data_IF_390291551061
#
_entry.id   IF_390291551061
#
_cell.length_a   1.000
_cell.length_b   1.000
_cell.length_c   1.000
_cell.angle_alpha   90.00
_cell.angle_beta   90.00
_cell.angle_gamma   90.00
#
_symmetry.space_group_name_H-M   'P 1'
#
loop_
_entity.id
_entity.type
_entity.pdbx_description
1 polymer ?
#
# COMPACT_ATOMS: atom_id res chain seq x y z
N UNK A 1 10.03 -19.73 26.82
CA UNK A 1 9.58 -19.96 27.74
C UNK A 1 8.13 -19.99 27.41
N UNK A 2 7.10 -21.41 27.79
CA UNK A 2 5.87 -21.25 26.87
C UNK A 2 5.37 -20.47 27.51
N UNK A 3 4.41 -19.57 26.73
CA UNK A 3 3.37 -18.41 27.24
C UNK A 3 1.89 -19.20 27.80
N UNK A 4 1.16 -18.47 29.30
CA UNK A 4 0.84 -19.41 29.80
C UNK A 4 -1.01 -18.76 29.02
N UNK A 5 -1.42 -20.29 28.71
CA UNK A 5 -2.84 -20.16 28.72
C UNK A 5 -3.79 -19.70 29.76
N UNK A 6 -4.51 -18.57 28.89
CA UNK A 6 -5.37 -17.39 29.64
C UNK A 6 -6.69 -18.27 29.28
N UNK A 7 -7.25 -19.29 30.21
CA UNK A 7 -8.65 -19.72 30.08
C UNK A 7 -9.30 -18.46 30.27
N UNK A 8 -10.08 -17.96 29.44
CA UNK A 8 -11.55 -16.81 29.41
C UNK A 8 -12.27 -17.50 28.71
N UNK A 9 -13.74 -18.11 29.51
CA UNK A 9 -14.81 -17.92 28.33
C UNK A 9 -15.48 -17.18 29.04
N UNK A 10 -15.45 -16.16 27.62
CA UNK A 10 -16.20 -14.84 27.50
C UNK A 10 -16.87 -14.72 25.74
N UNK A 11 -17.76 -15.34 25.91
CA UNK A 11 -18.32 -15.61 24.26
C UNK A 11 -18.35 -13.86 23.80
N UNK A 12 -17.39 -13.53 22.99
CA UNK A 12 -17.70 -12.00 22.37
C UNK A 12 -18.43 -12.71 20.80
N UNK A 13 -19.33 -11.21 20.65
CA UNK A 13 -19.30 -11.53 19.11
C UNK A 13 -18.01 -11.26 18.15
N UNK A 14 -17.86 -12.51 17.38
CA UNK A 14 -17.15 -13.22 16.47
C UNK A 14 -16.98 -12.48 15.04
N UNK A 15 -16.23 -12.02 14.35
CA UNK A 15 -16.16 -12.07 12.64
C UNK A 15 -15.51 -12.71 11.97
N UNK A 16 -15.33 -13.58 11.60
CA UNK A 16 -14.89 -14.21 10.67
C UNK A 16 -14.41 -13.88 9.33
N UNK A 17 -12.65 -13.17 9.03
CA UNK A 17 -12.29 -12.99 8.20
C UNK A 17 -11.40 -14.14 7.22
N UNK A 18 -11.94 -13.97 6.04
CA UNK A 18 -11.39 -15.15 5.17
C UNK A 18 -10.53 -14.07 4.05
N UNK A 19 -9.75 -15.15 3.25
CA UNK A 19 -8.92 -14.63 2.46
C UNK A 19 -8.79 -15.31 1.13
N UNK A 20 -7.94 -15.03 0.00
CA UNK A 20 -7.37 -15.37 -1.37
C UNK A 20 -6.44 -15.00 -1.83
N UNK A 21 -5.30 -15.66 -1.87
CA UNK A 21 -4.03 -15.28 -2.84
C UNK A 21 -3.78 -16.24 -3.94
N UNK A 22 -3.59 -15.40 -5.38
CA UNK A 22 -3.21 -15.81 -5.87
C UNK A 22 -2.15 -15.15 -6.87
N UNK A 23 -0.97 -15.93 -6.40
CA UNK A 23 0.82 -15.52 -6.57
C UNK A 23 1.42 -16.56 -7.76
N UNK A 24 1.59 -16.31 -8.78
CA UNK A 24 1.82 -16.49 -10.29
C UNK A 24 3.40 -16.64 -10.06
N UNK A 25 3.92 -18.00 -9.87
CA UNK A 25 5.44 -17.73 -9.80
C UNK A 25 5.91 -18.84 -10.78
N UNK A 26 6.90 -18.91 -11.52
CA UNK A 26 7.66 -19.82 -12.28
C UNK A 26 8.90 -20.41 -11.49
N UNK A 27 8.56 -21.94 -11.50
CA UNK A 27 9.54 -22.91 -10.57
C UNK A 27 10.73 -22.77 -11.36
N UNK A 28 12.18 -22.17 -10.25
CA UNK A 28 13.36 -22.62 -10.46
C UNK A 28 13.95 -23.09 -9.30
N UNK A 29 14.66 -24.50 -9.43
CA UNK A 29 15.34 -25.05 -7.92
C UNK A 29 16.75 -24.03 -7.62
N UNK A 30 17.27 -24.65 -6.27
CA UNK A 30 18.16 -24.42 -5.87
C UNK A 30 18.63 -23.35 -4.91
N UNK A 31 19.48 -24.09 -3.81
CA UNK A 31 20.02 -23.22 -2.92
C UNK A 31 19.77 -22.41 -1.11
N UNK A 32 20.34 -23.24 -0.38
CA UNK A 32 20.09 -22.18 0.70
C UNK A 32 20.15 -20.92 0.87
N UNK A 33 21.16 -20.63 0.19
CA UNK A 33 21.83 -19.54 0.24
C UNK A 33 20.69 -18.21 -0.72
N UNK A 34 19.41 -18.69 -0.89
CA UNK A 34 18.72 -17.73 -1.81
C UNK A 34 17.88 -16.46 -1.54
N UNK A 35 18.48 -15.30 -1.51
CA UNK A 35 17.91 -14.10 -0.69
C UNK A 35 16.14 -14.57 -1.07
N UNK A 36 15.84 -14.71 -2.44
CA UNK A 36 14.11 -14.86 -2.54
C UNK A 36 13.38 -15.98 -2.32
N UNK A 37 14.33 -16.51 -1.58
CA UNK A 37 13.54 -17.77 -0.75
C UNK A 37 12.20 -17.33 0.22
N UNK A 38 12.17 -17.12 1.13
CA UNK A 38 10.75 -16.27 1.77
C UNK A 38 9.71 -15.62 0.97
N UNK A 39 9.68 -14.61 -0.75
CA UNK A 39 9.36 -14.75 -0.92
C UNK A 39 8.59 -15.80 -2.22
N UNK A 40 9.48 -16.85 -2.06
CA UNK A 40 9.47 -18.01 -3.25
C UNK A 40 8.33 -19.65 -2.08
N UNK A 41 8.63 -19.14 -0.96
CA UNK A 41 7.94 -20.14 -0.19
C UNK A 41 6.84 -19.29 0.52
N UNK A 42 6.40 -18.31 0.50
CA UNK A 42 5.09 -17.59 0.71
C UNK A 42 4.06 -17.94 -0.52
N UNK A 43 3.03 -19.05 -0.40
CA UNK A 43 2.50 -19.58 -1.38
C UNK A 43 1.19 -19.55 -0.38
N UNK A 44 0.78 -18.93 0.25
CA UNK A 44 -0.39 -19.44 1.31
C UNK A 44 -0.37 -18.50 2.25
N UNK A 45 -1.73 -18.15 3.20
CA UNK A 45 -1.41 -17.57 3.99
C UNK A 45 -1.03 -18.16 5.45
N UNK A 46 -0.51 -17.39 6.37
CA UNK A 46 -0.19 -17.86 7.80
C UNK A 46 -1.37 -18.20 8.37
N UNK A 47 -2.74 -17.37 8.25
CA UNK A 47 -4.15 -18.15 8.96
C UNK A 47 -5.05 -17.58 7.94
N UNK A 48 -5.61 -18.67 7.27
CA UNK A 48 -6.58 -18.45 6.40
C UNK A 48 -7.66 -17.95 6.80
N UNK A 49 -8.29 -18.04 7.64
CA UNK A 49 -9.56 -17.57 9.06
C UNK A 49 -9.19 -17.38 10.10
N UNK A 50 -9.75 -16.21 10.38
CA UNK A 50 -9.34 -15.88 12.08
C UNK A 50 -10.58 -15.02 12.39
N UNK A 51 -10.96 -15.43 14.14
CA UNK A 51 -12.10 -14.86 14.48
C UNK A 51 -11.72 -13.67 15.11
N UNK A 52 -12.58 -12.20 15.00
CA UNK A 52 -11.85 -11.06 16.01
C UNK A 52 -13.25 -10.58 16.49
N UNK A 53 -13.10 -9.85 17.44
CA UNK A 53 -14.57 -9.47 18.42
C UNK A 53 -14.94 -7.96 17.40
N UNK A 54 -16.37 -8.14 17.55
CA UNK A 54 -16.36 -6.45 16.62
C UNK A 54 -15.62 -5.22 17.60
N UNK A 55 -15.80 -5.25 19.23
CA UNK A 55 -15.21 -3.59 19.53
C UNK A 55 -13.92 -3.48 19.44
N UNK A 56 -12.74 -4.70 18.40
CA UNK A 56 -11.10 -4.90 18.74
C UNK A 56 -11.18 -3.57 17.21
N UNK A 57 -12.39 -3.51 16.47
CA UNK A 57 -11.91 -2.32 15.55
C UNK A 57 -12.72 -1.15 15.88
N UNK A 58 -12.71 -1.33 17.08
CA UNK A 58 -13.37 0.67 17.29
C UNK A 58 -11.97 1.70 17.04
N UNK A 59 -10.97 1.13 17.13
CA UNK A 59 -10.11 1.93 17.26
C UNK A 59 -10.03 2.59 15.25
N UNK A 60 -10.92 1.85 14.74
CA UNK A 60 -11.27 2.50 13.30
C UNK A 60 -12.40 3.79 13.43
N UNK A 61 -13.33 3.88 14.39
CA UNK A 61 -13.78 4.94 15.21
C UNK A 61 -13.58 6.31 14.77
N UNK A 62 -13.78 7.26 14.24
CA UNK A 62 -13.86 8.50 14.85
C UNK A 62 -13.80 8.67 16.36
N UNK A 63 -13.00 9.85 16.72
CA UNK A 63 -13.30 10.23 18.36
C UNK A 63 -14.86 11.06 18.59
N UNK A 64 -15.51 11.53 17.75
CA UNK A 64 -16.90 11.90 17.72
C UNK A 64 -17.43 11.24 16.49
N UNK A 65 -18.53 10.21 17.43
CA UNK A 65 -19.45 9.33 16.58
C UNK A 65 -20.70 9.47 16.23
N UNK A 66 -21.13 10.82 16.90
CA UNK A 66 -22.52 11.21 16.91
C UNK A 66 -22.52 12.78 15.73
N UNK A 67 -21.52 13.53 15.68
CA UNK A 67 -21.11 14.49 15.10
C UNK A 67 -20.05 14.56 13.98
N UNK A 68 -20.35 13.56 12.80
CA UNK A 68 -19.41 13.06 12.19
C UNK A 68 -19.14 13.68 10.74
N UNK A 69 -18.46 14.37 10.68
CA UNK A 69 -18.04 15.23 9.52
C UNK A 69 -17.49 14.33 8.21
N UNK A 70 -17.68 14.27 6.91
CA UNK A 70 -17.83 12.91 5.99
C UNK A 70 -16.47 13.92 5.26
N UNK A 71 -15.76 12.70 5.12
CA UNK A 71 -14.18 12.74 4.65
C UNK A 71 -13.07 13.74 5.43
N UNK A 72 -13.54 13.87 6.41
CA UNK A 72 -12.93 14.01 7.45
C UNK A 72 -11.57 13.18 7.92
N UNK A 73 -10.35 13.39 7.57
CA UNK A 73 -9.00 12.35 7.58
C UNK A 73 -8.75 12.34 9.56
N UNK A 74 -9.07 11.30 10.04
CA UNK A 74 -8.36 11.09 11.07
C UNK A 74 -6.69 9.97 11.24
N UNK A 75 -6.38 10.07 12.04
CA UNK A 75 -5.13 8.84 11.85
C UNK A 75 -5.53 7.91 12.70
N UNK A 76 -6.05 6.99 12.80
CA UNK A 76 -5.83 4.93 13.55
C UNK A 76 -4.52 4.68 14.18
N UNK A 77 -3.38 5.22 13.18
CA UNK A 77 -2.11 4.59 13.69
C UNK A 77 -1.13 6.11 13.15
N UNK A 78 -1.10 6.72 13.86
CA UNK A 78 0.28 8.20 13.44
C UNK A 78 1.63 7.69 12.57
N UNK A 79 1.83 8.45 11.21
CA UNK A 79 3.36 8.27 10.64
C UNK A 79 4.16 8.55 11.81
N UNK A 80 4.05 8.84 12.88
CA UNK A 80 5.69 9.03 13.39
C UNK A 80 5.49 7.82 14.51
N UNK A 81 6.80 6.99 14.76
CA UNK A 81 6.95 6.28 15.86
C UNK A 81 6.37 6.99 17.22
N UNK A 82 6.11 6.41 17.95
CA UNK A 82 5.86 7.19 19.16
C UNK A 82 7.19 6.65 20.33
N UNK A 83 7.30 7.16 20.70
CA UNK A 83 8.68 7.38 21.50
C UNK A 83 10.03 7.56 21.05
N UNK A 84 10.59 7.90 19.89
CA UNK A 84 11.80 7.99 19.72
C UNK A 84 12.08 9.85 20.12
N UNK A 85 13.38 9.62 20.81
CA UNK A 85 13.78 11.11 21.49
C UNK A 85 14.04 12.08 20.05
N UNK A 86 14.08 13.16 20.23
CA UNK A 86 14.00 14.01 18.62
C UNK A 86 14.87 13.89 17.76
N UNK A 87 16.40 13.34 17.95
CA UNK A 87 17.27 13.20 17.23
C UNK A 87 17.69 11.46 16.89
N UNK A 88 16.17 10.51 17.60
CA UNK A 88 16.81 9.08 17.14
C UNK A 88 16.79 8.65 15.84
N UNK A 89 17.45 8.15 15.03
CA UNK A 89 17.17 7.26 13.75
C UNK A 89 15.41 7.50 13.34
N UNK A 90 15.11 7.90 12.48
CA UNK A 90 13.56 8.24 11.86
C UNK A 90 12.96 6.46 11.55
N UNK A 91 14.00 6.22 11.08
CA UNK A 91 13.64 4.69 10.58
C UNK A 91 14.61 3.36 11.70
N UNK A 92 13.57 2.33 11.20
CA UNK A 92 13.82 1.15 11.72
C UNK A 92 14.96 0.38 11.07
N UNK A 93 15.58 -0.31 11.83
CA UNK A 93 16.69 -0.61 10.45
C UNK A 93 16.64 -2.07 9.78
N UNK A 94 17.13 -2.28 8.31
CA UNK A 94 16.27 -2.82 7.49
C UNK A 94 17.27 -4.55 8.46
N UNK A 95 18.06 -4.62 8.65
CA UNK A 95 18.30 -6.23 9.61
C UNK A 95 17.62 -6.54 10.29
N UNK A 96 16.46 -5.97 10.60
CA UNK A 96 15.52 -6.90 11.77
C UNK A 96 15.08 -8.09 10.83
N UNK A 97 14.65 -9.16 11.83
CA UNK A 97 13.73 -10.12 11.59
C UNK A 97 12.13 -10.24 11.91
N UNK A 98 12.34 -9.62 13.28
CA UNK A 98 11.22 -9.93 13.94
C UNK A 98 10.31 -8.79 13.89
N UNK A 99 9.16 -8.10 13.81
CA UNK A 99 8.44 -7.49 14.42
C UNK A 99 8.23 -6.75 15.85
N UNK A 100 8.12 -5.75 16.11
CA UNK A 100 7.86 -5.16 17.30
C UNK A 100 6.70 -5.55 18.03
N UNK A 101 6.99 -5.96 19.32
CA UNK A 101 5.60 -6.37 20.02
C UNK A 101 4.35 -5.44 19.95
N UNK A 102 2.84 -5.98 19.33
CA UNK A 102 2.12 -5.01 19.55
C UNK A 102 1.90 -4.28 20.59
N UNK A 103 1.25 -3.30 20.38
CA UNK A 103 0.75 -2.35 21.42
C UNK A 103 -1.08 -2.48 21.83
N UNK A 104 -1.22 -2.45 22.70
CA UNK A 104 -2.83 -3.29 23.15
C UNK A 104 -3.65 -2.39 22.27
N UNK A 105 -3.65 -1.18 22.43
CA UNK A 105 -4.98 -0.26 21.12
C UNK A 105 -4.75 -1.00 19.65
N UNK A 106 -3.51 -1.36 19.20
CA UNK A 106 -3.39 -1.57 17.66
C UNK A 106 -2.92 -3.36 17.26
N UNK A 107 -3.53 -3.75 18.36
CA UNK A 107 -3.58 -5.72 18.50
C UNK A 107 -4.04 -5.93 17.13
N UNK A 108 -5.42 -5.14 16.81
CA UNK A 108 -6.19 -5.76 15.77
C UNK A 108 -5.67 -5.51 14.65
N UNK A 109 -4.78 -4.41 13.93
CA UNK A 109 -3.87 -4.58 12.70
C UNK A 109 -2.89 -5.52 12.97
N UNK A 110 -2.27 -5.85 13.61
CA UNK A 110 -1.14 -6.76 14.04
C UNK A 110 -1.72 -8.31 13.85
N UNK A 111 -3.03 -8.30 14.52
CA UNK A 111 -3.86 -9.72 13.90
C UNK A 111 -4.36 -9.65 12.36
N UNK A 112 -4.67 -8.98 11.77
CA UNK A 112 -5.28 -9.04 10.44
C UNK A 112 -3.57 -8.97 9.49
N UNK A 113 -3.07 -8.06 9.93
CA UNK A 113 -1.76 -8.35 8.94
C UNK A 113 -1.24 -9.69 9.29
N UNK A 114 -1.01 -10.34 10.42
CA UNK A 114 -0.65 -11.53 10.85
C UNK A 114 -1.35 -12.80 10.26
N UNK A 115 -2.41 -12.87 9.42
CA UNK A 115 -3.47 -13.77 8.86
C UNK A 115 -2.20 -14.00 7.99
N UNK A 116 -1.77 -12.63 7.26
CA UNK A 116 -0.88 -13.25 6.12
C UNK A 116 -0.03 -14.13 5.81
N UNK A 117 0.54 -13.36 7.12
CA UNK A 117 2.44 -13.67 7.04
C UNK A 117 2.08 -13.72 8.84
N UNK A 118 2.94 -14.39 9.32
CA UNK A 118 3.77 -14.47 10.51
C UNK A 118 4.57 -13.08 11.42
N UNK A 119 4.68 -12.28 10.14
CA UNK A 119 5.96 -11.53 10.59
C UNK A 119 5.50 -9.85 9.78
N UNK A 120 4.46 -9.31 10.41
CA UNK A 120 4.29 -7.94 9.83
C UNK A 120 4.63 -6.87 10.64
N UNK A 121 4.94 -5.95 9.89
CA UNK A 121 5.20 -4.43 10.37
C UNK A 121 4.48 -3.86 10.24
N UNK A 122 3.16 -2.80 11.15
CA UNK A 122 2.63 -2.28 11.01
C UNK A 122 3.10 -0.60 11.29
N UNK A 123 4.05 -1.05 12.13
CA UNK A 123 5.18 0.56 12.02
C UNK A 123 6.32 -0.10 10.86
N UNK A 124 6.28 0.68 9.60
CA UNK A 124 7.14 0.35 8.63
C UNK A 124 8.49 0.96 8.94
N UNK A 125 9.72 0.39 8.42
CA UNK A 125 11.23 1.14 7.85
C UNK A 125 10.90 2.57 7.79
N UNK A 126 10.50 2.50 6.97
CA UNK A 126 9.87 3.83 5.55
C UNK A 126 8.75 4.39 5.61
N UNK A 127 8.82 6.12 5.60
CA UNK A 127 7.27 6.32 5.31
C UNK A 127 6.79 6.37 3.61
N UNK A 128 5.58 6.32 2.97
CA UNK A 128 4.44 6.85 4.39
C UNK A 128 4.33 5.97 5.46
N UNK A 129 3.91 5.92 6.92
CA UNK A 129 3.53 5.15 7.65
C UNK A 129 2.17 5.30 8.32
N UNK A 130 1.56 3.97 8.69
CA UNK A 130 0.51 4.17 9.84
C UNK A 130 -0.48 3.73 8.97
N UNK A 131 -2.02 4.70 9.60
CA UNK A 131 -3.03 4.27 9.23
C UNK A 131 -3.99 5.38 8.92
N UNK A 132 -4.32 5.91 8.37
CA UNK A 132 -5.66 7.30 7.84
C UNK A 132 -6.50 6.68 7.46
N UNK A 133 -7.81 7.17 8.12
CA UNK A 133 -9.28 6.65 7.68
C UNK A 133 -10.41 8.12 7.51
N UNK A 134 -11.33 7.95 7.13
CA UNK A 134 -12.01 9.05 7.10
C UNK A 134 -13.59 8.15 6.82
N UNK A 135 -14.70 8.96 7.83
CA UNK A 135 -15.71 8.24 7.40
C UNK A 135 -16.59 8.69 5.52
N UNK A 136 -16.81 8.19 5.09
CA UNK A 136 -17.50 8.22 3.87
C UNK A 136 -18.82 8.21 3.94
N UNK A 137 -19.69 7.59 4.89
CA UNK A 137 -21.00 7.46 4.51
C UNK A 137 -21.58 7.47 6.04
N UNK A 138 -22.77 7.77 6.69
CA UNK A 138 -23.44 7.28 7.86
C UNK A 138 -25.06 7.29 7.61
N UNK A 139 -25.38 6.54 8.52
CA UNK A 139 -26.85 6.96 9.21
C UNK A 139 -26.87 6.41 10.40
N UNK A 140 -28.41 6.34 10.96
CA UNK A 140 -28.52 6.20 12.59
C UNK A 140 -27.73 5.60 13.29
N UNK A 141 -27.76 4.01 12.45
CA UNK A 141 -27.23 2.94 13.24
C UNK A 141 -25.85 2.81 13.06
N UNK A 142 -25.02 3.11 11.70
CA UNK A 142 -23.93 2.47 11.29
C UNK A 142 -23.33 4.01 10.78
N UNK A 143 -21.70 3.53 10.51
CA UNK A 143 -20.49 4.53 9.71
C UNK A 143 -20.42 3.28 8.92
N UNK A 144 -19.78 4.35 7.66
CA UNK A 144 -19.37 3.42 6.59
C UNK A 144 -18.02 4.02 6.83
N UNK A 145 -16.49 3.77 6.80
CA UNK A 145 -15.15 4.10 7.14
C UNK A 145 -14.19 3.15 6.20
N UNK A 146 -14.06 4.12 5.81
CA UNK A 146 -12.70 3.71 4.11
C UNK A 146 -11.29 4.04 4.71
N UNK A 147 -10.53 3.19 4.55
CA UNK A 147 -9.34 4.05 5.20
C UNK A 147 -7.98 3.15 4.25
N UNK A 148 -6.65 3.95 4.51
CA UNK A 148 -5.79 3.56 3.97
C UNK A 148 -4.66 2.83 4.87
N UNK A 149 -3.96 1.80 4.64
CA UNK A 149 -2.83 1.59 5.96
C UNK A 149 -1.78 1.59 5.27
N UNK A 150 -0.30 1.57 5.52
CA UNK A 150 0.95 1.03 5.20
C UNK A 150 1.89 0.43 6.22
N UNK A 151 1.71 -0.72 5.74
CA UNK A 151 3.06 -1.81 6.59
C UNK A 151 3.17 -2.86 5.50
N UNK A 152 4.79 -3.53 6.21
CA UNK A 152 5.35 -4.01 5.40
C UNK A 152 5.59 -5.84 6.01
N UNK A 153 5.89 -6.69 5.40
CA UNK A 153 6.17 -8.12 5.76
C UNK A 153 7.96 -8.21 5.77
N UNK A 154 8.63 -8.74 6.70
CA UNK A 154 9.57 -10.12 6.41
C UNK A 154 9.53 -11.04 6.49
N UNK A 155 10.40 -11.44 5.27
CA UNK A 155 9.72 -12.72 4.83
C UNK A 155 11.07 -13.71 5.51
N UNK A 156 12.09 -13.57 5.44
CA UNK A 156 12.95 -14.37 5.57
C UNK A 156 13.35 -15.02 7.14
N UNK A 157 14.34 -15.87 7.26
CA UNK A 157 14.63 -15.88 8.53
C UNK A 157 16.38 -16.64 8.74
N UNK A 158 16.92 -16.14 9.39
CA UNK A 158 17.91 -16.15 9.67
C UNK A 158 18.61 -18.00 9.65
N UNK A 159 19.49 -18.11 8.63
CA UNK A 159 20.71 -17.82 8.18
C UNK A 159 20.50 -16.93 6.79
N UNK A 160 19.52 -16.75 6.37
CA UNK A 160 18.95 -16.09 5.23
C UNK A 160 18.91 -14.42 5.56
N UNK A 161 19.68 -13.39 4.75
CA UNK A 161 19.29 -12.55 5.11
C UNK A 161 18.16 -11.79 4.65
N UNK A 162 17.71 -10.43 5.60
CA UNK A 162 16.16 -10.02 5.48
C UNK A 162 15.70 -9.85 4.19
N UNK A 163 14.35 -10.38 3.71
CA UNK A 163 13.76 -10.11 2.79
C UNK A 163 12.26 -9.06 2.82
N UNK A 164 12.51 -7.95 2.29
CA UNK A 164 11.34 -7.48 2.89
C UNK A 164 10.26 -6.97 1.88
N UNK A 165 8.80 -6.99 2.06
CA UNK A 165 7.65 -7.48 0.95
C UNK A 165 6.86 -6.22 1.76
N UNK A 166 6.64 -5.19 0.41
CA UNK A 166 6.48 -3.97 1.11
C UNK A 166 5.18 -3.58 -0.13
N UNK A 167 3.77 -3.67 0.22
CA UNK A 167 2.61 -3.43 -0.39
C UNK A 167 2.58 -1.96 -0.40
N UNK A 168 2.14 -1.51 -1.60
CA UNK A 168 1.98 0.10 -1.84
C UNK A 168 0.81 0.71 -1.05
N UNK A 169 0.20 0.01 -0.61
CA UNK A 169 -1.19 0.10 0.16
C UNK A 169 -1.95 -0.71 0.55
N UNK A 170 -2.10 -0.93 1.97
CA UNK A 170 -4.05 -1.73 2.14
C UNK A 170 -4.95 -0.42 1.88
N UNK A 171 -5.82 -0.99 0.86
CA UNK A 171 -7.17 0.05 1.35
C UNK A 171 -8.33 -0.59 1.77
N UNK A 172 -9.40 -0.07 2.51
CA UNK A 172 -10.18 -0.83 2.88
C UNK A 172 -11.30 -0.37 3.16
N UNK A 173 -12.45 -1.10 3.16
CA UNK A 173 -14.04 -0.74 3.71
C UNK A 173 -14.35 -1.38 4.79
N UNK A 174 -14.60 -0.33 5.60
CA UNK A 174 -15.67 -0.98 7.14
C UNK A 174 -16.67 -0.35 6.98
N UNK A 175 -17.82 -1.05 7.31
CA UNK A 175 -19.07 -0.76 7.98
C UNK A 175 -19.46 -1.26 9.51
N UNK A 176 -19.75 -0.54 10.70
CA UNK A 176 -19.14 -0.46 11.52
C UNK A 176 -20.19 0.36 12.19
N UNK A 177 -21.14 -0.14 13.56
CA UNK A 177 -22.57 0.18 14.78
C UNK A 177 -21.41 1.97 14.96
N UNK A 178 -22.26 2.56 15.48
CA UNK A 178 -21.69 4.15 16.11
C UNK A 178 -21.06 3.50 17.33
N UNK A 179 -21.13 2.93 18.28
CA UNK A 179 -20.92 2.50 19.18
C UNK A 179 -19.83 1.17 19.22
N UNK A 180 -19.57 0.58 18.13
CA UNK A 180 -18.17 -0.42 17.55
C UNK A 180 -18.86 -1.82 18.14
N UNK A 181 -19.91 -2.21 18.63
CA UNK A 181 -20.62 -3.16 18.93
C UNK A 181 -20.66 -4.23 17.49
N UNK A 182 -20.88 -3.47 16.87
CA UNK A 182 -21.63 -4.79 15.36
C UNK A 182 -20.63 -4.78 14.40
N UNK A 183 -20.01 -5.31 13.38
CA UNK A 183 -19.76 -5.22 12.11
C UNK A 183 -21.08 -5.70 11.38
N UNK A 184 -21.42 -5.05 10.37
CA UNK A 184 -21.53 -5.43 9.15
C UNK A 184 -21.17 -5.58 7.94
N UNK A 185 -20.16 -5.08 7.35
CA UNK A 185 -19.25 -5.67 6.40
C UNK A 185 -17.96 -5.09 7.14
N UNK A 186 -16.44 -5.79 6.18
CA UNK A 186 -15.34 -5.66 6.46
C UNK A 186 -14.78 -6.23 5.31
N UNK A 187 -13.98 -5.39 4.41
CA UNK A 187 -13.28 -5.45 3.34
C UNK A 187 -11.79 -4.63 3.12
N UNK A 188 -10.73 -5.12 2.91
CA UNK A 188 -9.71 -4.69 2.81
C UNK A 188 -8.81 -5.46 1.83
N UNK A 189 -7.83 -4.75 1.28
CA UNK A 189 -6.77 -5.33 0.04
C UNK A 189 -6.08 -4.34 -0.30
N UNK A 190 -4.74 -5.70 -0.87
CA UNK A 190 -3.80 -4.62 -1.85
C UNK A 190 -4.76 -4.63 -3.04
N UNK A 191 -4.62 -3.01 -3.72
CA UNK A 191 -5.12 -2.62 -4.71
C UNK A 191 -4.41 -3.18 -5.95
N UNK A 192 -4.99 -3.71 -7.00
CA UNK A 192 -4.14 -4.11 -7.92
C UNK A 192 -4.83 -3.36 -9.42
N UNK A 193 -5.55 -2.23 -9.57
CA UNK A 193 -5.88 -1.28 -10.48
C UNK A 193 -4.58 -0.65 -11.28
N UNK A 194 -3.44 -1.35 -10.57
CA UNK A 194 -2.04 -0.29 -11.12
C UNK A 194 -1.20 -1.83 -11.66
N UNK A 195 -0.28 -1.54 -12.50
CA UNK A 195 1.10 -2.41 -12.92
C UNK A 195 1.83 -2.92 -12.01
N UNK A 196 2.26 -1.86 -10.84
CA UNK A 196 2.82 -2.16 -9.69
C UNK A 196 2.11 -1.58 -8.64
N UNK A 197 2.01 -2.80 -7.01
CA UNK A 197 1.70 -2.46 -6.09
C UNK A 197 2.30 -2.67 -5.13
N UNK A 198 3.83 -3.57 -5.31
CA UNK A 198 4.96 -4.20 -3.89
C UNK A 198 6.01 -3.58 -4.65
N UNK A 199 6.59 -3.08 -3.68
CA UNK A 199 8.02 -2.92 -3.74
C UNK A 199 8.45 -3.95 -2.77
N UNK A 200 10.04 -4.37 -3.04
CA UNK A 200 10.66 -5.76 -2.79
C UNK A 200 11.85 -5.10 -2.39
N UNK A 201 12.63 -5.20 -1.11
CA UNK A 201 14.07 -5.30 -1.04
C UNK A 201 14.74 -6.57 0.34
N UNK A 202 15.94 -6.51 -0.49
CA UNK A 202 16.31 -7.56 0.39
C UNK A 202 18.30 -6.95 0.18
N UNK A 203 18.96 -7.58 1.95
CA UNK A 203 20.29 -7.35 1.92
C UNK A 203 21.21 -8.34 1.14
N UNK A 204 21.81 -7.87 0.12
CA UNK A 204 22.98 -8.54 -0.36
C UNK A 204 24.13 -8.10 0.03
N UNK A 205 25.32 -9.39 0.02
CA UNK A 205 26.72 -9.07 0.18
C UNK A 205 26.56 -10.35 2.07
N UNK A 206 27.91 -9.71 2.38
CA UNK A 206 28.75 -10.46 3.28
C UNK A 206 28.16 -10.55 4.77
N UNK A 207 28.87 -10.46 6.10
CA UNK A 207 28.46 -11.00 7.46
C UNK A 207 28.92 -9.43 8.08
N UNK A 208 29.53 -8.92 7.12
CA UNK A 208 29.65 -7.72 7.97
C UNK A 208 28.73 -6.37 7.58
N UNK A 209 28.60 -5.27 8.18
CA UNK A 209 27.97 -4.07 7.71
C UNK A 209 27.90 -3.16 6.68
N UNK A 210 29.66 -3.27 6.39
CA UNK A 210 30.35 -2.84 5.64
C UNK A 210 29.82 -2.99 4.28
N UNK A 211 29.77 -4.53 4.06
CA UNK A 211 29.74 -5.21 2.79
C UNK A 211 28.25 -5.93 2.40
N UNK A 212 27.10 -5.06 3.11
CA UNK A 212 25.59 -5.55 3.08
C UNK A 212 25.37 -4.02 1.80
N UNK A 213 25.23 -4.76 0.75
CA UNK A 213 23.77 -4.29 0.02
C UNK A 213 22.47 -3.93 0.49
N UNK A 214 21.36 -2.93 -0.38
CA UNK A 214 20.38 -2.97 -0.15
C UNK A 214 20.18 -3.51 -2.11
N UNK A 215 19.52 -4.55 -2.42
CA UNK A 215 18.99 -4.83 -3.58
C UNK A 215 17.07 -4.15 -3.41
N UNK A 216 16.95 -3.92 -4.43
CA UNK A 216 15.62 -3.08 -4.54
C UNK A 216 14.76 -3.67 -5.90
N UNK A 217 13.59 -3.65 -5.56
CA UNK A 217 12.76 -4.70 -7.00
C UNK A 217 11.23 -4.15 -6.85
N UNK A 218 10.79 -3.72 -7.84
CA UNK A 218 9.63 -3.66 -8.05
C UNK A 218 8.34 -4.49 -8.56
N UNK A 219 7.12 -4.85 -8.04
CA UNK A 219 6.49 -5.85 -8.31
C UNK A 219 5.22 -5.72 -8.32
N UNK A 220 4.60 -6.57 -8.76
CA UNK A 220 2.59 -6.53 -8.89
C UNK A 220 2.32 -8.04 -8.41
N UNK A 221 1.32 -7.83 -7.23
CA UNK A 221 0.77 -8.57 -6.61
C UNK A 221 -0.91 -8.91 -7.16
N UNK A 222 -1.22 -9.72 -7.82
CA UNK A 222 -2.40 -9.59 -8.85
C UNK A 222 -3.80 -9.67 -7.34
N UNK A 223 -3.37 -10.44 -6.33
CA UNK A 223 -4.83 -10.27 -4.82
C UNK A 223 -4.12 -10.76 -3.77
N UNK A 224 -4.16 -9.65 -2.77
CA UNK A 224 -3.84 -9.86 -1.70
C UNK A 224 -5.24 -9.50 -0.91
N UNK A 225 -6.21 -10.20 -0.34
CA UNK A 225 -7.62 -9.81 -0.23
C UNK A 225 -7.92 -10.68 1.23
N UNK A 226 -8.87 -9.33 2.27
CA UNK A 226 -9.14 -9.80 3.55
C UNK A 226 -10.95 -9.51 3.41
N UNK A 227 -11.77 -10.77 3.45
CA UNK A 227 -13.07 -10.23 3.42
C UNK A 227 -13.72 -10.93 4.95
N UNK A 228 -15.17 -10.49 5.31
CA UNK A 228 -15.60 -10.98 6.33
C UNK A 228 -16.72 -12.19 5.50
N UNK A 229 -16.71 -13.21 6.61
CA UNK A 229 -17.59 -14.70 5.61
C UNK A 229 -19.35 -14.18 6.66
N UNK A 230 -19.32 -13.39 7.28
CA UNK A 230 -20.74 -12.99 7.80
C UNK A 230 -20.58 -12.25 8.89
N UNK A 231 -22.09 -10.97 8.53
CA UNK A 231 -21.71 -10.08 9.91
C UNK A 231 -21.52 -10.64 11.07
N UNK A 232 -21.09 -9.36 12.46
CA UNK A 232 -21.08 -10.27 13.36
C UNK A 232 -22.11 -10.41 14.40
N UNK A 233 -21.98 -11.71 15.10
CA UNK A 233 -23.21 -12.41 15.70
C UNK A 233 -22.74 -11.90 17.35
N UNK A 234 -24.25 -10.97 17.82
CA UNK A 234 -24.35 -11.02 18.99
C UNK A 234 -24.49 -11.80 19.59
N UNK A 235 -23.38 -11.96 21.39
CA UNK A 235 -24.17 -13.21 22.48
C UNK A 235 -25.19 -14.13 22.29
N UNK A 236 -25.17 -14.97 22.86
CA UNK A 236 -26.33 -15.90 22.88
C UNK A 236 -27.31 -15.41 23.90
N UNK A 237 -26.66 -14.63 25.16
CA UNK A 237 -26.98 -14.01 26.02
C UNK A 237 -28.29 -13.28 25.73
N UNK A 238 -28.01 -12.52 24.76
CA UNK A 238 -28.75 -11.05 24.29
C UNK A 238 -29.55 -11.51 23.51
N UNK A 239 -29.45 -12.54 22.68
CA UNK A 239 -30.46 -13.27 21.89
C UNK A 239 -31.95 -13.63 21.96
N UNK A 240 -31.66 -13.85 23.54
CA UNK A 240 -33.43 -14.30 23.72
C UNK A 240 -34.18 -12.95 24.11
N UNK A 241 -33.21 -11.96 24.67
CA UNK A 241 -33.73 -10.33 24.94
C UNK A 241 -34.20 -10.09 23.59
N UNK A 242 -33.76 -10.33 22.45
CA UNK A 242 -34.21 -9.47 21.38
C UNK A 242 -35.12 -9.99 20.31
N UNK A 243 -35.50 -10.90 20.80
CA UNK A 243 -37.14 -11.66 20.21
C UNK A 243 -38.02 -10.65 19.99
N UNK A 244 -37.91 -9.08 20.66
CA UNK A 244 -39.06 -7.98 20.62
C UNK A 244 -37.84 -7.01 19.51
N UNK A 245 -37.62 -7.05 18.98
CA UNK A 245 -36.74 -6.44 18.33
C UNK A 245 -37.26 -6.41 16.68
N UNK A 246 -36.74 -5.42 16.08
CA UNK A 246 -37.87 -5.02 14.41
C UNK A 246 -37.35 -6.16 13.47
N UNK A 247 -37.91 -6.44 12.39
CA UNK A 247 -37.60 -7.27 11.32
C UNK A 247 -36.08 -7.37 11.18
N UNK A 248 -36.01 -5.96 10.52
CA UNK A 248 -34.59 -6.12 10.15
C UNK A 248 -33.25 -6.52 11.26
N UNK A 249 -33.18 -6.71 12.20
CA UNK A 249 -32.78 -7.09 13.09
C UNK A 249 -32.53 -8.51 13.51
N UNK A 250 -33.80 -9.22 12.87
CA UNK A 250 -33.42 -10.56 13.36
C UNK A 250 -33.12 -10.94 11.42
N UNK A 251 -33.24 -10.71 10.80
CA UNK A 251 -32.71 -11.36 9.69
C UNK A 251 -30.97 -11.04 9.12
N UNK A 252 -30.13 -10.87 10.26
CA UNK A 252 -28.93 -10.84 9.85
C UNK A 252 -27.90 -11.96 10.29
N UNK A 253 -28.92 -12.99 11.20
CA UNK A 253 -28.49 -13.82 12.27
C UNK A 253 -28.27 -15.22 11.22
N UNK A 254 -26.78 -15.96 11.35
CA UNK A 254 -26.52 -17.20 10.38
C UNK A 254 -26.72 -17.23 9.47
N UNK A 255 -26.44 -16.44 8.55
CA UNK A 255 -25.94 -15.77 6.89
C UNK A 255 -24.68 -16.08 6.76
N UNK A 256 -24.93 -16.70 5.12
CA UNK A 256 -23.76 -17.28 4.51
C UNK A 256 -23.04 -16.05 4.07
N UNK A 257 -21.91 -16.26 3.45
CA UNK A 257 -20.96 -14.68 2.75
C UNK A 257 -21.82 -13.99 1.58
N UNK A 258 -23.05 -14.66 1.15
CA UNK A 258 -23.78 -14.37 -0.22
C UNK A 258 -24.43 -13.58 0.40
N UNK A 259 -25.10 -13.57 2.05
CA UNK A 259 -25.62 -12.42 2.85
C UNK A 259 -24.86 -11.42 3.43
N UNK A 260 -23.90 -11.02 3.29
CA UNK A 260 -23.04 -9.73 4.05
C UNK A 260 -23.84 -8.77 3.02
N UNK A 261 -24.19 -8.20 3.56
CA UNK A 261 -24.63 -6.43 3.10
C UNK A 261 -23.80 -5.68 2.76
N UNK A 262 -23.40 -5.63 1.34
CA UNK A 262 -22.59 -4.38 0.44
C UNK A 262 -22.73 -2.99 1.31
N UNK A 263 -21.09 -2.30 1.33
CA UNK A 263 -21.83 -1.21 1.81
C UNK A 263 -23.15 -0.30 0.64
N UNK A 264 -23.14 -0.50 -0.32
CA UNK A 264 -24.06 0.28 -1.51
C UNK A 264 -25.19 0.02 -1.43
N UNK A 265 -26.08 -1.40 -0.45
CA UNK A 265 -27.08 -1.51 -0.17
C UNK A 265 -27.82 -0.84 1.27
N UNK A 266 -26.76 0.06 1.77
CA UNK A 266 -27.06 0.47 2.87
C UNK A 266 -28.30 1.75 2.47
N UNK A 267 -29.01 2.41 3.46
CA UNK A 267 -29.47 3.20 3.30
C UNK A 267 -28.86 4.71 4.03
N UNK A 268 -28.21 5.31 3.32
CA UNK A 268 -26.91 5.99 4.05
C UNK A 268 -28.08 7.76 4.08
N UNK A 269 -28.13 8.21 5.06
CA UNK A 269 -28.25 9.56 5.11
C UNK A 269 -27.97 10.53 4.75
N UNK A 270 -26.77 9.99 4.50
CA UNK A 270 -25.15 11.60 4.13
C UNK A 270 -24.33 10.29 3.43
N UNK A 271 -23.40 10.82 2.28
CA UNK A 271 -22.69 9.96 1.81
C UNK A 271 -21.52 11.21 1.01
N UNK A 272 -20.23 10.78 0.84
CA UNK A 272 -19.70 11.55 -0.31
C UNK A 272 -19.38 10.05 -1.17
N UNK A 273 -18.84 10.09 -2.51
CA UNK A 273 -18.13 9.34 -3.65
C UNK A 273 -16.82 8.54 -3.02
N UNK A 274 -16.11 7.49 -3.69
CA UNK A 274 -14.85 6.91 -2.92
C UNK A 274 -14.13 7.22 -3.18
N UNK A 275 -13.60 7.98 -4.71
CA UNK A 275 -13.25 8.76 -4.86
C UNK A 275 -12.62 9.68 -4.38
N UNK A 276 -13.54 10.85 -4.25
CA UNK A 276 -13.09 11.97 -3.15
C UNK A 276 -12.52 11.15 -1.76
N UNK A 277 -13.20 10.88 -0.99
CA UNK A 277 -12.80 9.80 0.11
C UNK A 277 -11.56 8.82 0.24
N UNK A 278 -11.06 8.67 -0.82
CA UNK A 278 -9.57 7.93 -0.79
C UNK A 278 -8.59 9.06 -1.24
N UNK A 279 -8.95 10.02 -2.14
CA UNK A 279 -7.98 11.20 -1.99
C UNK A 279 -7.73 12.09 -0.40
N UNK A 280 -8.91 12.27 -0.37
CA UNK A 280 -8.78 13.29 1.30
C UNK A 280 -7.93 12.17 2.05
N UNK A 281 -7.94 10.70 2.19
CA UNK A 281 -7.40 9.78 2.77
C UNK A 281 -5.42 9.80 2.10
N UNK A 282 -5.44 9.97 1.20
CA UNK A 282 -4.16 9.99 0.24
C UNK A 282 -3.35 11.01 0.50
N UNK A 283 -4.47 12.26 0.59
CA UNK A 283 -3.65 14.24 0.56
C UNK A 283 -3.15 14.29 1.71
N UNK A 284 -3.81 13.10 2.96
CA UNK A 284 -3.41 13.30 4.39
C UNK A 284 -1.72 12.49 4.24
N UNK A 285 -1.93 11.66 3.78
CA UNK A 285 -0.19 10.85 3.24
C UNK A 285 0.63 11.70 2.64
N UNK A 286 0.06 12.13 1.42
CA UNK A 286 1.12 12.99 0.79
C UNK A 286 0.35 14.02 0.35
N UNK A 287 0.93 15.82 1.38
CA UNK A 287 0.40 17.11 1.17
C UNK A 287 0.87 17.52 0.06
N UNK A 288 1.43 16.92 -1.05
CA UNK A 288 1.68 18.02 -2.01
C UNK A 288 0.52 17.43 -2.95
N UNK A 289 -0.25 16.48 -3.05
CA UNK A 289 -0.97 15.92 -3.85
C UNK A 289 -2.09 16.85 -3.23
N UNK A 290 -3.12 17.76 -2.78
CA UNK A 290 -3.09 18.57 -2.93
C UNK A 290 -3.91 19.49 -3.85
N UNK A 291 -2.73 19.65 -5.25
CA UNK A 291 -3.03 19.89 -6.52
C UNK A 291 -3.17 18.74 -7.28
N UNK A 292 -4.14 18.66 -8.10
CA UNK A 292 -4.46 17.81 -8.94
C UNK A 292 -3.51 17.71 -9.89
N UNK A 293 -2.44 16.61 -10.12
CA UNK A 293 -1.54 16.35 -10.85
C UNK A 293 -2.29 15.42 -12.49
N UNK A 294 -2.32 17.06 -13.44
CA UNK A 294 -2.67 16.30 -14.59
C UNK A 294 -1.65 15.83 -15.92
N UNK A 295 -1.82 14.63 -16.36
CA UNK A 295 -1.22 14.52 -17.35
C UNK A 295 -0.56 15.63 -18.23
N UNK A 296 0.06 15.64 -19.06
CA UNK A 296 0.43 16.59 -19.70
C UNK A 296 -0.33 16.99 -21.13
N UNK A 297 -0.92 16.08 -21.49
CA UNK A 297 -2.61 16.24 -22.46
C UNK A 297 -3.18 17.07 -22.07
N UNK A 298 -3.80 16.65 -20.90
CA UNK A 298 -4.81 16.68 -20.24
C UNK A 298 -4.58 18.75 -19.62
N UNK A 299 -3.34 18.68 -18.90
CA UNK A 299 -2.71 20.11 -18.65
C UNK A 299 -2.46 20.98 -19.83
N UNK A 300 -2.05 20.65 -20.62
CA UNK A 300 -2.67 21.52 -21.78
C UNK A 300 -3.67 22.15 -22.73
N UNK A 301 -5.29 21.03 -22.41
CA UNK A 301 -6.20 21.30 -22.53
C UNK A 301 -6.89 22.64 -21.94
N UNK A 302 -6.44 22.00 -20.50
CA UNK A 302 -6.94 22.68 -19.76
C UNK A 302 -6.64 24.24 -19.38
N UNK A 303 -4.81 24.48 -19.89
CA UNK A 303 -4.21 25.30 -20.25
C UNK A 303 -4.83 26.92 -21.04
N UNK A 304 -5.58 25.96 -22.21
CA UNK A 304 -6.14 26.71 -23.14
C UNK A 304 -7.45 27.16 -22.72
N UNK A 305 -8.27 26.33 -22.20
CA UNK A 305 -8.96 26.28 -21.42
C UNK A 305 -9.55 27.09 -20.40
N UNK A 306 -8.93 27.39 -19.45
CA UNK A 306 -8.62 28.68 -18.66
C UNK A 306 -7.69 29.25 -18.43
N UNK A 307 -7.40 29.21 -19.64
CA UNK A 307 -6.17 30.72 -19.85
C UNK A 307 -5.52 30.98 -18.77
N UNK A 308 -4.59 29.54 -18.32
CA UNK A 308 -3.94 29.50 -17.13
C UNK A 308 -2.60 29.11 -17.65
N UNK A 309 -1.39 29.52 -17.23
CA UNK A 309 0.06 28.91 -16.99
C UNK A 309 -0.11 27.48 -17.04
N UNK A 310 0.52 26.39 -18.08
CA UNK A 310 1.21 25.06 -17.18
C UNK A 310 2.37 25.79 -17.00
N UNK A 311 3.18 25.47 -15.20
CA UNK A 311 4.10 25.51 -14.78
C UNK A 311 5.22 24.98 -15.58
N UNK A 312 5.83 24.83 -17.04
CA UNK A 312 6.63 25.03 -18.02
C UNK A 312 6.79 26.46 -18.09
N UNK A 313 7.91 26.82 -17.48
CA UNK A 313 8.21 28.76 -17.36
C UNK A 313 7.66 29.46 -18.19
N UNK A 314 6.81 30.03 -18.42
CA UNK A 314 5.57 30.76 -19.24
C UNK A 314 6.85 31.99 -20.27
N UNK A 315 7.79 32.81 -18.98
CA UNK A 315 8.95 33.52 -19.18
C UNK A 315 9.89 33.18 -19.78
N UNK A 316 10.31 31.61 -20.03
CA UNK A 316 11.36 31.15 -20.64
C UNK A 316 10.89 30.24 -21.52
N UNK A 317 10.69 30.51 -22.83
CA UNK A 317 9.74 29.90 -24.54
C UNK A 317 10.81 28.80 -24.48
N UNK A 318 12.25 28.94 -24.16
CA UNK A 318 13.49 28.37 -24.72
C UNK A 318 12.82 26.85 -23.57
N UNK A 319 12.77 27.36 -22.50
CA UNK A 319 12.37 25.73 -21.81
C UNK A 319 11.10 25.08 -21.77
N UNK A 320 10.25 26.27 -22.16
CA UNK A 320 9.20 25.50 -22.41
C UNK A 320 9.34 24.67 -23.79
N UNK A 321 9.53 25.19 -24.64
CA UNK A 321 10.32 24.38 -25.71
C UNK A 321 11.04 22.87 -25.93
N UNK A 322 11.94 22.88 -24.84
CA UNK A 322 13.39 22.24 -24.19
C UNK A 322 12.34 21.26 -23.70
N UNK A 323 11.06 21.38 -22.81
CA UNK A 323 10.53 20.72 -22.14
C UNK A 323 9.38 19.63 -22.66
N UNK A 324 9.10 20.23 -23.95
CA UNK A 324 8.18 19.60 -24.93
C UNK A 324 8.94 18.69 -25.42
N UNK A 325 10.14 18.79 -26.25
CA UNK A 325 11.05 17.93 -26.99
C UNK A 325 11.62 16.68 -26.15
N UNK A 326 12.11 16.97 -24.83
CA UNK A 326 11.73 16.13 -24.13
C UNK A 326 11.00 15.21 -23.83
N UNK A 327 9.43 15.45 -23.66
CA UNK A 327 8.18 14.31 -23.79
C UNK A 327 8.04 13.70 -24.56
N UNK A 328 8.29 14.79 -25.79
CA UNK A 328 8.18 13.82 -26.82
C UNK A 328 9.11 12.53 -27.53
N UNK A 329 10.06 13.00 -26.76
CA UNK A 329 11.20 11.26 -26.47
C UNK A 329 10.62 10.47 -25.66
N UNK A 330 10.24 10.41 -24.83
CA UNK A 330 9.83 9.96 -23.56
C UNK A 330 9.00 8.91 -23.69
N UNK A 331 9.57 7.26 -23.40
CA UNK A 331 8.82 5.96 -22.91
C UNK A 331 8.52 5.81 -21.77
N UNK A 332 7.31 5.07 -21.39
CA UNK A 332 7.20 4.48 -20.19
C UNK A 332 7.67 3.19 -20.32
N UNK A 333 8.18 2.72 -18.69
CA UNK A 333 8.19 3.38 -17.70
C UNK A 333 9.21 4.40 -17.23
N UNK A 334 10.37 4.47 -17.66
CA UNK A 334 11.47 5.17 -17.22
C UNK A 334 12.73 5.39 -19.20
N UNK A 335 13.44 6.35 -19.31
CA UNK A 335 13.91 6.66 -20.05
C UNK A 335 15.86 7.35 -19.40
N UNK A 336 16.54 7.15 -19.98
CA UNK A 336 17.49 7.42 -19.59
C UNK A 336 17.77 8.35 -21.18
N UNK A 337 18.30 9.64 -21.16
CA UNK A 337 18.77 10.30 -22.11
C UNK A 337 19.71 10.95 -22.17
N UNK A 338 20.53 11.02 -23.26
CA UNK A 338 21.65 12.18 -23.11
C UNK A 338 21.14 13.21 -23.96
N UNK A 339 21.23 14.44 -23.82
CA UNK A 339 20.84 15.93 -24.26
C UNK A 339 21.87 16.84 -24.99
N UNK A 340 22.13 17.25 -25.65
CA UNK A 340 22.67 18.52 -26.18
C UNK A 340 22.41 19.59 -25.39
N UNK A 341 23.67 20.42 -25.26
CA UNK A 341 22.72 22.01 -24.51
C UNK A 341 21.99 22.56 -25.20
N UNK A 342 21.33 22.53 -27.17
CA UNK A 342 20.64 23.06 -27.62
C UNK A 342 19.14 22.34 -27.37
N UNK A 343 18.54 21.34 -26.63
CA UNK A 343 17.94 20.63 -26.47
C UNK A 343 17.59 19.25 -27.14
N UNK A 344 17.95 18.89 -28.63
CA UNK A 344 18.35 18.05 -28.94
C UNK A 344 19.14 16.61 -28.15
N UNK A 345 18.08 15.62 -28.35
CA UNK A 345 18.17 14.06 -27.89
C UNK A 345 19.29 13.51 -28.47
N UNK A 346 20.31 13.47 -28.23
CA UNK A 346 21.53 12.62 -29.70
C UNK A 346 21.41 11.04 -28.63
N UNK A 347 21.08 10.51 -27.70
CA UNK A 347 21.08 9.08 -27.18
C UNK A 347 19.52 9.08 -26.07
N UNK A 348 19.43 7.52 -26.63
CA UNK A 348 18.16 7.41 -25.23
C UNK A 348 18.40 5.84 -25.00
N UNK A 349 17.85 5.23 -24.33
CA UNK A 349 17.19 3.69 -24.08
C UNK A 349 16.05 3.84 -23.16
N UNK A 350 15.24 3.06 -23.35
CA UNK A 350 14.19 3.06 -22.00
C UNK A 350 15.06 1.73 -21.10
N UNK A 351 14.33 1.75 -19.83
CA UNK A 351 15.05 1.62 -18.79
C UNK A 351 14.85 0.14 -18.55
N UNK A 352 13.76 -0.49 -19.28
CA UNK A 352 13.77 -2.07 -19.67
C UNK A 352 14.75 -2.35 -20.47
N UNK A 353 14.61 -1.75 -22.23
CA UNK A 353 15.50 -2.32 -22.82
C UNK A 353 16.88 -2.48 -22.23
N UNK A 354 17.58 -1.49 -21.50
CA UNK A 354 18.58 -1.12 -20.74
C UNK A 354 19.53 -1.93 -19.91
N UNK A 355 18.01 -2.61 -19.77
CA UNK A 355 18.12 -4.09 -18.28
C UNK A 355 18.49 -5.20 -18.89
N UNK A 356 17.58 -5.27 -20.21
CA UNK A 356 17.13 -6.68 -20.86
C UNK A 356 18.28 -6.94 -21.29
N UNK A 357 19.49 -6.23 -22.09
CA UNK A 357 21.10 -6.11 -22.48
C UNK A 357 21.53 -7.17 -21.60
N UNK A 358 20.91 -7.79 -20.08
CA UNK A 358 21.98 -8.32 -19.64
C UNK A 358 21.98 -10.04 -19.27
N UNK A 359 21.11 -10.26 -20.50
CA UNK A 359 20.84 -11.78 -21.02
C UNK A 359 21.98 -12.49 -21.42
N UNK A 360 23.24 -12.05 -21.12
CA UNK A 360 24.66 -12.53 -21.61
C UNK A 360 25.28 -12.76 -19.99
N UNK A 361 25.04 -13.05 -18.99
CA UNK A 361 25.85 -14.12 -18.09
C UNK A 361 26.85 -13.46 -17.20
N UNK A 362 26.69 -12.34 -17.10
CA UNK A 362 27.58 -11.57 -15.76
C UNK A 362 27.00 -10.50 -15.20
N UNK A 363 27.06 -10.65 -14.04
CA UNK A 363 26.19 -10.36 -12.49
C UNK A 363 27.35 -9.00 -12.55
N UNK A 364 27.17 -7.69 -12.36
CA UNK A 364 28.05 -6.18 -12.43
C UNK A 364 28.54 -5.41 -13.65
N UNK A 365 27.83 -5.72 -15.27
CA UNK A 365 27.94 -4.89 -15.92
C UNK A 365 27.14 -3.62 -16.03
N UNK A 366 26.33 -3.29 -14.93
CA UNK A 366 25.30 -2.63 -15.44
C UNK A 366 26.45 -1.07 -15.67
N UNK A 367 27.29 -0.75 -14.41
CA UNK A 367 28.02 0.47 -14.82
C UNK A 367 28.89 0.64 -15.56
N UNK A 368 29.09 -0.35 -16.08
CA UNK A 368 29.78 -0.53 -17.61
C UNK A 368 29.02 -0.17 -18.87
N UNK A 369 27.66 -1.02 -18.98
CA UNK A 369 27.00 -0.18 -20.06
C UNK A 369 26.35 0.85 -19.94
N UNK A 370 26.17 1.44 -18.60
CA UNK A 370 26.00 3.13 -18.62
C UNK A 370 27.10 3.78 -18.44
N UNK A 371 28.07 3.32 -18.43
CA UNK A 371 29.67 4.57 -19.23
C UNK A 371 29.50 4.27 -20.20
N UNK A 372 28.88 2.80 -21.23
CA UNK A 372 28.95 2.80 -22.62
C UNK A 372 27.84 4.21 -23.32
N UNK A 373 26.89 3.59 -22.85
CA UNK A 373 25.31 4.25 -22.99
C UNK A 373 26.13 5.71 -23.24
N UNK A 374 26.68 6.40 -22.23
CA UNK A 374 27.05 7.77 -22.18
C UNK A 374 28.42 7.86 -23.10
N UNK A 375 29.12 7.24 -23.52
CA UNK A 375 30.09 7.36 -24.34
C UNK A 375 29.71 7.08 -25.30
N UNK A 376 28.70 6.67 -25.78
CA UNK A 376 27.95 6.72 -27.38
C UNK A 376 27.06 7.91 -27.50
N UNK A 377 26.86 8.22 -26.08
CA UNK A 377 26.11 10.04 -26.44
C UNK A 377 26.77 10.49 -26.34
N UNK A 378 28.10 10.61 -26.06
CA UNK A 378 29.23 11.70 -25.96
C UNK A 378 29.56 11.88 -27.40
N UNK A 379 29.70 10.62 -28.08
CA UNK A 379 30.42 10.53 -29.21
C UNK A 379 29.31 10.95 -30.11
N UNK A 380 28.31 10.80 -30.43
CA UNK A 380 27.02 11.27 -30.99
C UNK A 380 27.16 12.59 -30.94
N UNK A 381 27.06 13.19 -29.21
CA UNK A 381 27.25 14.78 -29.36
C UNK A 381 28.62 15.58 -30.00
N UNK A 382 29.46 14.79 -29.86
CA UNK A 382 31.03 15.40 -30.88
C UNK A 382 31.31 15.42 -31.82
N UNK A 383 30.36 14.14 -32.61
CA UNK A 383 30.20 14.26 -34.05
C UNK A 383 29.04 14.96 -35.10
N UNK A 384 28.79 15.96 -34.06
CA UNK A 384 28.00 17.08 -34.39
C UNK A 384 26.63 17.00 -35.72
N UNK A 385 25.96 16.37 -34.76
CA UNK A 385 24.48 16.41 -35.68
C UNK A 385 23.78 17.90 -34.70
N UNK A 386 24.48 18.87 -34.63
CA UNK A 386 24.02 20.29 -34.76
C UNK A 386 23.02 20.52 -35.93
N UNK A 387 21.79 20.49 -35.78
CA UNK A 387 21.03 21.29 -37.03
C UNK A 387 21.07 22.71 -36.94
N UNK A 388 21.70 22.43 -38.07
CA UNK A 388 21.37 24.32 -38.73
C UNK A 388 20.55 25.18 -37.91
N UNK A 389 21.00 26.07 -37.82
CA UNK A 389 20.31 27.43 -36.90
C UNK A 389 18.61 27.84 -37.84
#
# INVERSE_FOLDING_TARGET
MPFPSIHQSSSFPGVIVCWQVAALFTHYPFGVSNPLHGLKSWQTPHMPNAIFGAKEFSIFLPEDTENVALGKPYHILPQKPTGGLPDAPSHLSSARFYPPAPKEQDSVLYRLLGMMHSRPFVEMRFPPRGTVACVRAYNSKYLHIVFRMHAEYQLNEPPTNPFWFTPAQFAGDLVISRDGSHIAYFHMEVPNTRRLNVDIEWLSGGSSENEQGMEVDIGYMPKMEWTITGASRLPAEEQTAAENQSPEEQDLRGKTPEDVKKPDEFLWDSLIDQESALRLIETEFYPFKVVTYHNLTKAHQLSREQNKPIHADENDPVMSEFAKTLLSEYEYPVVMMVIAPNGTVVHKVNANEFFDMESSGLQGQLPLQYKLFLKEGLRKLERGTVPAA
#
